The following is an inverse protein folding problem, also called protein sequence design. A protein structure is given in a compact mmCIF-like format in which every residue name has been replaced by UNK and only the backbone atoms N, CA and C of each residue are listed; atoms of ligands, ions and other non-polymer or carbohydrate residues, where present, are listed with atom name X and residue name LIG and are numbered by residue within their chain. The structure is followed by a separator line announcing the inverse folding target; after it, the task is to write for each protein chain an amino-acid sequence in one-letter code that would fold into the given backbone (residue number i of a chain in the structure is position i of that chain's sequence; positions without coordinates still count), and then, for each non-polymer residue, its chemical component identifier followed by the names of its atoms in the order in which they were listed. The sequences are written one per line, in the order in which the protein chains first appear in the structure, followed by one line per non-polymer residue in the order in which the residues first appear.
data_IF_939988877318
#
_entry.id   IF_939988877318
#
_cell.length_a   1.000
_cell.length_b   1.000
_cell.length_c   1.000
_cell.angle_alpha   90.00
_cell.angle_beta   90.00
_cell.angle_gamma   90.00
#
_symmetry.space_group_name_H-M   'P 1'
#
loop_
_entity.id
_entity.type
_entity.pdbx_description
1 polymer ?
#
# COMPACT_ATOMS: atom_id res chain seq x y z
N UNK A 1 0.54 3.22 -38.58
CA UNK A 1 1.70 3.67 -37.19
C UNK A 1 1.82 4.90 -37.30
N UNK A 2 2.38 5.32 -39.13
CA UNK A 2 3.36 6.30 -38.62
C UNK A 2 2.50 7.54 -38.20
N UNK A 3 1.22 8.00 -38.72
CA UNK A 3 0.54 8.92 -38.64
C UNK A 3 -0.10 9.41 -36.88
N UNK A 4 0.28 8.11 -35.80
CA UNK A 4 -0.10 8.56 -34.60
C UNK A 4 1.23 9.44 -34.01
N UNK A 5 2.71 9.39 -34.99
CA UNK A 5 3.94 9.88 -33.65
C UNK A 5 3.44 11.27 -34.53
N UNK A 6 3.00 11.70 -35.45
CA UNK A 6 2.75 13.07 -36.03
C UNK A 6 1.64 14.19 -35.14
N UNK A 7 0.98 13.22 -34.54
CA UNK A 7 -0.50 13.68 -33.61
C UNK A 7 0.71 14.89 -32.48
N UNK A 8 -0.53 15.99 -32.07
CA UNK A 8 -0.27 16.88 -31.32
C UNK A 8 -0.54 15.78 -29.80
N UNK A 9 0.61 16.46 -28.96
CA UNK A 9 1.02 15.09 -27.56
C UNK A 9 -0.69 15.17 -27.21
N UNK A 10 -1.36 15.96 -26.80
CA UNK A 10 -2.76 15.94 -26.12
C UNK A 10 -3.71 15.15 -26.98
N UNK A 11 -3.59 15.24 -28.06
CA UNK A 11 -4.50 14.37 -28.80
C UNK A 11 -4.39 12.69 -29.05
N UNK A 12 -2.89 12.62 -28.85
CA UNK A 12 -2.54 11.51 -28.54
C UNK A 12 -2.62 10.84 -27.42
N UNK A 13 -2.56 11.35 -26.22
CA UNK A 13 -2.91 11.18 -25.28
C UNK A 13 -4.29 10.98 -25.04
N UNK A 14 -5.24 11.63 -25.54
CA UNK A 14 -6.75 11.26 -25.48
C UNK A 14 -7.55 10.24 -26.00
N UNK A 15 -6.36 9.84 -27.59
CA UNK A 15 -6.92 8.24 -27.99
C UNK A 15 -6.34 7.43 -27.04
N UNK A 16 -5.08 7.62 -26.72
CA UNK A 16 -4.33 6.30 -25.64
C UNK A 16 -4.99 6.66 -24.71
N UNK A 17 -5.68 7.22 -24.09
CA UNK A 17 -6.60 6.92 -22.30
C UNK A 17 -7.85 6.30 -22.74
N UNK A 18 -7.99 6.15 -24.05
CA UNK A 18 -9.09 5.21 -24.35
C UNK A 18 -9.13 4.17 -24.79
N UNK A 19 -7.66 3.42 -25.36
CA UNK A 19 -7.54 2.31 -25.79
C UNK A 19 -7.90 1.11 -24.93
N UNK A 20 -8.26 0.11 -24.89
CA UNK A 20 -8.03 -0.87 -24.02
C UNK A 20 -6.87 -1.31 -23.43
N UNK A 21 -7.07 -1.32 -21.99
CA UNK A 21 -5.86 -2.14 -21.13
C UNK A 21 -4.72 -3.30 -22.32
N UNK A 22 -5.55 -4.04 -22.61
CA UNK A 22 -4.84 -5.11 -23.04
C UNK A 22 -4.02 -5.03 -24.12
N UNK A 23 -4.10 -3.77 -24.91
CA UNK A 23 -3.53 -3.24 -25.86
C UNK A 23 -1.82 -2.10 -25.32
N UNK A 24 -2.18 -1.87 -24.14
CA UNK A 24 -0.94 -1.02 -23.54
C UNK A 24 0.55 -1.47 -23.98
N UNK A 25 0.70 -2.83 -23.44
CA UNK A 25 1.87 -3.63 -23.72
C UNK A 25 2.54 -3.55 -24.93
N UNK A 26 1.43 -3.90 -25.57
CA UNK A 26 1.51 -4.24 -27.39
C UNK A 26 2.39 -2.58 -27.63
N UNK A 27 1.37 -1.26 -27.60
CA UNK A 27 1.51 0.32 -27.92
C UNK A 27 3.03 0.43 -27.29
N UNK A 28 2.44 -0.09 -26.13
CA UNK A 28 4.12 0.62 -25.45
C UNK A 28 5.82 0.23 -25.76
N UNK A 29 5.34 -0.87 -27.02
CA UNK A 29 6.89 -1.75 -27.21
C UNK A 29 7.12 -1.08 -28.89
N UNK A 30 5.98 -0.67 -29.15
CA UNK A 30 5.98 -0.36 -30.99
C UNK A 30 5.69 1.74 -30.97
N UNK A 31 5.87 2.07 -29.95
CA UNK A 31 5.37 3.56 -30.21
C UNK A 31 6.53 4.27 -28.77
N UNK A 32 7.60 4.64 -29.24
CA UNK A 32 8.33 5.17 -28.08
C UNK A 32 7.41 6.64 -27.56
N UNK A 33 6.81 7.32 -28.17
CA UNK A 33 6.09 8.83 -27.38
C UNK A 33 5.22 7.92 -26.58
N UNK A 34 4.49 6.84 -26.53
CA UNK A 34 3.64 6.37 -25.72
C UNK A 34 4.43 5.74 -24.41
N UNK A 35 5.28 5.17 -24.48
CA UNK A 35 6.11 4.93 -23.23
C UNK A 35 6.46 5.58 -21.83
N UNK A 36 6.71 6.73 -22.22
CA UNK A 36 6.83 7.91 -21.00
C UNK A 36 5.13 8.06 -20.76
N UNK A 37 4.39 8.26 -21.81
CA UNK A 37 3.08 8.55 -21.25
C UNK A 37 2.16 7.38 -20.78
N UNK A 38 2.08 5.99 -20.88
CA UNK A 38 1.75 5.02 -20.51
C UNK A 38 2.32 4.80 -18.77
N UNK A 39 3.31 5.05 -18.37
CA UNK A 39 4.35 5.05 -17.21
C UNK A 39 3.94 6.23 -16.41
N UNK A 40 3.63 7.24 -17.16
CA UNK A 40 3.31 8.63 -16.10
C UNK A 40 2.11 8.45 -15.08
N UNK A 41 1.93 8.70 -13.77
CA UNK A 41 1.24 8.91 -12.80
C UNK A 41 -0.10 9.51 -13.47
N UNK A 42 -0.04 10.73 -14.33
CA UNK A 42 -0.92 11.67 -14.58
C UNK A 42 -2.32 10.81 -15.65
N UNK A 43 -1.33 10.07 -16.55
CA UNK A 43 -1.92 8.91 -17.53
C UNK A 43 -3.05 8.21 -16.99
N UNK A 44 -2.45 7.49 -16.05
CA UNK A 44 -3.83 6.74 -14.75
C UNK A 44 -4.19 7.26 -14.30
N UNK A 45 -4.03 8.69 -13.49
CA UNK A 45 -5.35 9.39 -13.04
C UNK A 45 -6.13 9.74 -14.00
N UNK A 46 -5.77 10.05 -16.11
CA UNK A 46 -7.08 10.59 -16.14
C UNK A 46 -7.94 8.95 -16.53
N UNK A 47 -7.57 7.79 -16.41
CA UNK A 47 -8.06 6.57 -17.16
C UNK A 47 -8.99 6.42 -15.73
N UNK A 48 -8.61 6.94 -14.38
CA UNK A 48 -9.50 6.64 -13.14
C UNK A 48 -10.69 6.94 -13.28
N UNK A 49 -10.22 8.50 -13.94
CA UNK A 49 -11.21 10.05 -13.68
C UNK A 49 -12.19 9.45 -15.00
N UNK A 50 -11.85 8.61 -16.28
CA UNK A 50 -12.88 8.52 -16.80
C UNK A 50 -13.59 7.25 -16.67
N UNK A 51 -13.22 6.63 -15.78
CA UNK A 51 -13.90 5.15 -15.24
C UNK A 51 -13.62 3.80 -16.29
N UNK A 52 -12.04 4.19 -16.76
CA UNK A 52 -11.14 3.35 -17.90
C UNK A 52 -10.35 2.38 -16.98
N UNK A 53 -10.27 2.46 -15.82
CA UNK A 53 -9.50 1.17 -15.18
C UNK A 53 -10.49 0.02 -14.63
N UNK A 54 -9.74 -1.37 -14.16
CA UNK A 54 -10.16 -2.29 -13.46
C UNK A 54 -9.59 -2.55 -12.27
N UNK A 55 -10.31 -3.13 -11.27
CA UNK A 55 -10.26 -2.85 -9.57
C UNK A 55 -9.73 -4.84 -9.57
N UNK A 56 -8.58 -4.94 -9.00
CA UNK A 56 -7.98 -6.38 -8.63
C UNK A 56 -7.62 -6.40 -7.09
N UNK A 57 -8.32 -7.87 -6.45
CA UNK A 57 -7.83 -7.71 -5.07
C UNK A 57 -6.58 -8.66 -5.35
N UNK A 58 -5.32 -8.08 -4.55
CA UNK A 58 -4.14 -9.11 -4.76
C UNK A 58 -4.02 -9.91 -2.78
N UNK A 59 -3.85 -11.36 -2.94
CA UNK A 59 -3.92 -12.04 -2.44
C UNK A 59 -2.04 -12.04 -2.31
N UNK A 60 -1.60 -12.63 -0.90
CA UNK A 60 -1.01 -13.00 -0.71
C UNK A 60 -0.71 -14.73 -0.37
N UNK A 61 -0.71 -15.64 -0.82
CA UNK A 61 -1.13 -16.90 -1.19
C UNK A 61 -0.54 -17.72 0.06
N UNK A 62 0.95 -17.72 -0.25
CA UNK A 62 2.02 -18.04 0.61
C UNK A 62 3.11 -16.79 0.65
N UNK A 63 4.22 -17.32 1.49
CA UNK A 63 5.02 -16.27 1.82
C UNK A 63 5.72 -15.65 0.48
N UNK A 64 5.65 -16.22 -0.31
CA UNK A 64 6.24 -16.14 -1.84
C UNK A 64 5.56 -15.16 -2.52
N UNK A 65 4.64 -15.91 -2.70
CA UNK A 65 3.45 -15.72 -4.08
C UNK A 65 2.08 -15.34 -4.36
N UNK A 66 2.11 -14.67 -5.14
CA UNK A 66 1.24 -13.48 -5.11
C UNK A 66 0.47 -13.50 -6.37
N UNK A 67 -1.08 -13.95 -6.06
CA UNK A 67 -2.38 -13.88 -7.10
C UNK A 67 -2.85 -12.66 -7.15
N UNK A 68 -3.79 -11.86 -8.37
CA UNK A 68 -4.80 -11.17 -8.64
C UNK A 68 -5.93 -12.35 -9.07
N UNK A 69 -7.06 -11.51 -8.07
CA UNK A 69 -8.43 -11.91 -8.12
C UNK A 69 -9.23 -10.59 -8.69
N UNK A 70 -10.14 -11.04 -9.42
CA UNK A 70 -10.85 -10.07 -10.69
C UNK A 70 -12.46 -10.34 -9.89
N UNK A 71 -13.13 -9.19 -9.39
CA UNK A 71 -14.06 -9.31 -8.34
C UNK A 71 -15.49 -9.86 -9.87
N UNK A 72 -14.84 -9.06 -10.98
CA UNK A 72 -16.11 -8.81 -12.12
C UNK A 72 -16.83 -10.45 -12.85
N UNK A 73 -15.35 -10.77 -12.97
CA UNK A 73 -15.64 -12.50 -13.36
C UNK A 73 -15.24 -13.62 -12.73
N UNK A 74 -14.90 -12.84 -11.43
CA UNK A 74 -14.43 -14.07 -10.51
C UNK A 74 -13.37 -14.91 -10.61
N UNK A 75 -12.18 -14.75 -11.90
CA UNK A 75 -10.78 -15.22 -12.13
C UNK A 75 -9.92 -14.88 -11.03
N UNK A 76 -9.10 -15.61 -11.05
CA UNK A 76 -7.82 -15.60 -10.26
C UNK A 76 -6.40 -16.05 -11.26
N UNK A 77 -5.45 -14.84 -10.88
CA UNK A 77 -4.40 -15.38 -11.83
C UNK A 77 -2.91 -15.04 -10.76
N UNK A 78 -1.81 -16.07 -10.94
CA UNK A 78 -0.88 -15.83 -10.65
C UNK A 78 0.15 -15.05 -10.86
N UNK A 79 0.85 -13.82 -10.28
CA UNK A 79 1.87 -13.45 -10.47
C UNK A 79 2.82 -14.42 -10.73
N UNK A 80 4.11 -13.30 -11.98
CA UNK A 80 5.04 -14.29 -12.04
C UNK A 80 5.63 -14.60 -10.27
N UNK A 81 6.74 -14.96 -9.97
CA UNK A 81 7.30 -15.36 -8.92
C UNK A 81 7.97 -14.14 -8.49
N UNK A 82 7.95 -13.52 -7.29
CA UNK A 82 8.97 -12.79 -6.36
C UNK A 82 10.49 -13.05 -6.33
N UNK A 83 10.45 -14.58 -6.47
CA UNK A 83 11.94 -15.12 -5.37
C UNK A 83 12.37 -14.16 -3.96
N UNK A 84 11.24 -13.56 -3.59
CA UNK A 84 11.48 -13.66 -1.97
C UNK A 84 10.43 -13.73 -1.02
N UNK A 85 11.17 -13.26 0.23
CA UNK A 85 9.71 -13.73 1.33
C UNK A 85 8.95 -11.90 1.42
N UNK A 86 7.95 -12.07 1.30
CA UNK A 86 6.69 -10.73 1.05
C UNK A 86 6.54 -10.83 2.73
N UNK A 87 6.92 -9.78 2.87
CA UNK A 87 6.28 -8.89 4.29
C UNK A 87 4.99 -7.88 4.27
N UNK A 88 4.89 -7.12 3.22
CA UNK A 88 4.49 -6.08 3.18
C UNK A 88 3.65 -5.95 1.41
N UNK A 89 2.71 -5.82 0.88
CA UNK A 89 2.24 -5.43 -0.34
C UNK A 89 1.51 -4.57 0.09
N UNK A 90 1.89 -2.99 -0.99
CA UNK A 90 1.49 -2.40 -0.77
C UNK A 90 1.14 -1.49 -2.46
N UNK A 91 -0.06 -1.30 -2.45
CA UNK A 91 -0.80 -0.36 -3.88
C UNK A 91 -0.37 0.41 -3.86
N UNK A 92 0.38 0.95 -5.05
CA UNK A 92 0.97 2.53 -5.59
C UNK A 92 0.52 2.68 -7.25
N UNK A 93 -0.73 3.25 -7.19
CA UNK A 93 -1.33 3.59 -8.81
C UNK A 93 -1.08 2.02 -9.51
N UNK A 94 -0.85 2.18 -10.74
CA UNK A 94 -1.01 0.96 -11.66
C UNK A 94 0.26 -0.33 -10.90
N UNK A 95 0.99 -0.03 -9.81
CA UNK A 95 2.12 -0.52 -9.47
C UNK A 95 1.89 -1.47 -8.11
N UNK A 96 2.46 -2.77 -7.91
CA UNK A 96 2.12 -3.11 -6.41
C UNK A 96 3.80 -3.03 -6.02
N UNK A 97 3.82 -2.45 -5.49
CA UNK A 97 5.51 -2.73 -4.46
C UNK A 97 5.11 -3.51 -2.99
N UNK A 98 6.48 -4.63 -3.38
CA UNK A 98 6.50 -5.49 -1.93
C UNK A 98 7.66 -5.12 -1.45
N UNK A 99 7.51 -4.76 -0.33
CA UNK A 99 8.30 -5.04 0.91
C UNK A 99 8.82 -6.09 1.47
N UNK A 100 10.08 -6.95 1.12
CA UNK A 100 10.19 -8.17 1.30
C UNK A 100 11.86 -8.47 2.30
N UNK A 101 11.87 -9.56 2.00
CA UNK A 101 13.73 -9.97 2.26
C UNK A 101 13.93 -10.95 1.70
N UNK A 102 15.32 -10.72 0.94
CA UNK A 102 15.74 -12.58 0.31
C UNK A 102 15.67 -13.57 1.01
N UNK A 103 16.53 -14.63 0.69
CA UNK A 103 16.57 -15.77 1.13
C UNK A 103 17.57 -15.87 2.10
N UNK A 104 18.50 -14.72 2.10
CA UNK A 104 20.06 -14.35 2.92
C UNK A 104 19.35 -13.06 3.68
N UNK A 105 17.94 -12.95 4.19
CA UNK A 105 17.20 -12.04 4.93
C UNK A 105 17.88 -10.40 4.31
N UNK A 106 18.00 -10.48 3.84
CA UNK A 106 18.53 -9.23 3.26
C UNK A 106 16.99 -8.48 2.53
N UNK A 107 17.08 -6.83 3.33
CA UNK A 107 15.75 -6.21 2.49
C UNK A 107 15.34 -5.74 1.31
N UNK A 108 14.46 -6.05 0.64
CA UNK A 108 14.38 -5.74 -0.61
C UNK A 108 12.90 -5.30 -0.63
N UNK A 109 13.25 -4.45 -2.20
CA UNK A 109 11.95 -3.92 -2.48
C UNK A 109 11.93 -4.14 -3.76
N UNK A 110 10.71 -4.27 -4.47
CA UNK A 110 10.44 -5.56 -5.35
C UNK A 110 8.71 -4.34 -5.91
N UNK A 111 8.68 -4.43 -7.10
CA UNK A 111 7.87 -3.37 -8.50
C UNK A 111 7.41 -3.85 -8.78
N UNK A 112 6.01 -4.95 -9.24
CA UNK A 112 5.41 -5.24 -10.19
C UNK A 112 4.36 -4.02 -10.91
N UNK A 113 5.06 -3.75 -12.34
CA UNK A 113 4.57 -2.98 -13.12
C UNK A 113 3.43 -4.14 -13.98
N UNK A 114 2.34 -3.80 -13.80
CA UNK A 114 0.92 -4.56 -14.88
C UNK A 114 1.80 -4.44 -15.88
N UNK A 115 1.79 -3.24 -17.03
CA UNK A 115 1.84 -2.76 -17.99
C UNK A 115 2.88 -4.03 -18.90
N UNK A 116 4.79 -4.53 -18.52
CA UNK A 116 5.34 -5.11 -18.78
C UNK A 116 5.09 -6.32 -18.13
N UNK A 117 4.19 -6.94 -17.02
CA UNK A 117 3.98 -7.60 -16.31
C UNK A 117 5.17 -8.38 -15.95
N UNK A 118 6.28 -7.57 -15.40
CA UNK A 118 7.07 -8.47 -14.56
C UNK A 118 7.48 -7.47 -13.36
N UNK A 119 8.47 -7.95 -12.62
CA UNK A 119 9.37 -7.74 -11.21
C UNK A 119 10.72 -6.92 -11.75
N UNK A 120 10.79 -5.81 -11.27
CA UNK A 120 11.62 -5.20 -10.94
C UNK A 120 12.45 -5.16 -9.52
N UNK A 121 13.14 -5.26 -8.87
CA UNK A 121 13.96 -4.56 -7.82
C UNK A 121 13.91 -2.67 -8.03
N UNK A 122 13.53 -2.65 -7.00
CA UNK A 122 13.80 -0.86 -6.97
C UNK A 122 15.19 -0.49 -6.10
N UNK A 123 15.52 0.55 -6.11
CA UNK A 123 16.45 1.15 -5.08
C UNK A 123 16.75 0.14 -3.53
N UNK A 124 17.70 0.56 -3.20
CA UNK A 124 18.54 -0.27 -2.00
C UNK A 124 17.88 0.56 -0.90
N UNK A 125 17.14 0.11 0.12
CA UNK A 125 17.00 0.63 1.30
C UNK A 125 18.18 1.62 1.86
N UNK A 126 17.87 3.08 2.49
CA UNK A 126 18.75 3.55 2.73
C UNK A 126 19.19 3.15 4.49
N UNK A 127 20.66 3.75 4.37
CA UNK A 127 21.03 3.09 5.21
C UNK A 127 20.69 4.13 6.86
N UNK A 128 20.75 3.56 7.91
CA UNK A 128 20.54 2.29 8.62
C UNK A 128 19.27 1.25 7.84
N UNK A 129 19.95 -0.23 7.66
CA UNK A 129 18.56 -0.86 7.16
C UNK A 129 17.55 -1.11 8.24
N UNK A 130 16.85 -1.40 8.37
CA UNK A 130 15.90 -2.21 9.33
C UNK A 130 16.51 -3.82 9.32
N UNK A 131 16.67 -4.35 10.52
CA UNK A 131 16.30 -5.64 10.70
C UNK A 131 15.37 -6.48 10.18
N UNK A 132 14.16 -6.03 10.70
CA UNK A 132 12.99 -7.30 10.61
C UNK A 132 12.01 -6.92 9.33
N UNK A 133 12.34 -5.25 9.12
CA UNK A 133 10.87 -4.62 8.26
C UNK A 133 9.67 -4.62 9.23
N UNK A 134 9.81 -4.64 10.66
CA UNK A 134 8.97 -3.75 11.58
C UNK A 134 8.53 -2.62 11.76
N UNK A 135 8.59 -1.77 10.50
CA UNK A 135 8.08 -0.54 10.49
C UNK A 135 6.94 -0.11 10.09
N UNK A 136 6.61 0.82 10.58
CA UNK A 136 5.22 2.04 9.88
C UNK A 136 5.49 2.14 8.11
N UNK A 137 4.58 1.58 7.35
CA UNK A 137 4.66 1.77 6.31
C UNK A 137 3.21 1.61 5.60
N UNK A 138 2.98 3.14 4.35
CA UNK A 138 2.05 3.35 3.90
C UNK A 138 2.20 3.93 2.44
N UNK A 139 1.23 3.90 1.56
CA UNK A 139 1.53 4.96 0.48
C UNK A 139 0.77 5.85 0.30
N UNK A 140 1.22 7.08 0.02
CA UNK A 140 0.59 8.31 0.06
C UNK A 140 -0.44 8.42 -1.31
N UNK A 141 -1.67 9.61 -1.24
CA UNK A 141 -1.99 9.78 -2.49
C UNK A 141 -1.75 9.78 -3.82
N UNK A 142 -0.17 10.29 -3.63
CA UNK A 142 0.55 11.00 -4.93
C UNK A 142 1.34 10.11 -5.27
N UNK A 143 1.30 8.96 -4.84
CA UNK A 143 2.10 7.64 -5.18
C UNK A 143 3.52 7.02 -4.57
N UNK A 144 3.66 7.91 -3.02
CA UNK A 144 4.73 7.85 -2.64
C UNK A 144 4.84 6.71 -2.07
N UNK A 145 6.06 6.38 -0.99
CA UNK A 145 5.55 5.27 0.12
C UNK A 145 6.78 5.76 1.26
N UNK A 146 5.98 5.89 2.55
CA UNK A 146 6.29 6.58 3.52
C UNK A 146 6.59 4.89 3.93
N UNK A 147 7.84 5.30 4.75
CA UNK A 147 8.30 4.22 5.92
C UNK A 147 8.60 5.14 7.59
N UNK A 148 8.61 4.41 8.22
CA UNK A 148 9.30 5.17 9.47
C UNK A 148 9.36 4.10 10.76
N UNK A 149 10.72 4.14 11.51
CA UNK A 149 10.58 3.52 12.26
C UNK A 149 11.05 1.82 12.48
N UNK A 150 10.80 0.88 12.83
CA UNK A 150 11.58 -0.67 12.91
C UNK A 150 12.53 -0.70 13.99
N UNK A 151 13.27 -1.63 13.92
CA UNK A 151 14.78 -2.30 14.49
C UNK A 151 15.96 -1.96 14.30
N UNK A 152 17.46 -2.09 14.72
CA UNK A 152 17.95 -2.51 14.21
C UNK A 152 18.45 -4.26 14.64
N UNK A 153 19.59 -4.50 14.33
CA UNK A 153 19.96 -5.69 14.58
C UNK A 153 20.53 -6.36 16.08
N UNK A 154 20.22 -4.84 16.79
CA UNK A 154 20.67 -4.78 18.41
C UNK A 154 19.14 -4.95 18.97
N UNK A 155 18.07 -4.87 18.29
CA UNK A 155 16.21 -5.04 18.63
C UNK A 155 16.31 -3.25 19.34
N UNK A 156 17.28 -2.52 18.93
CA UNK A 156 17.17 -0.86 19.01
C UNK A 156 16.02 -0.14 18.43
N UNK A 157 15.09 0.92 18.91
CA UNK A 157 13.94 1.08 18.51
C UNK A 157 14.86 2.43 17.06
N UNK A 158 14.00 2.01 16.02
CA UNK A 158 14.65 3.28 15.50
C UNK A 158 14.16 4.53 14.82
N UNK A 159 14.62 5.78 15.34
CA UNK A 159 13.82 7.39 14.54
C UNK A 159 13.76 7.64 13.42
N UNK A 160 14.90 6.45 12.47
CA UNK A 160 14.81 6.88 10.63
C UNK A 160 13.62 6.86 10.05
N UNK A 161 13.33 7.66 9.31
CA UNK A 161 12.15 7.69 8.23
C UNK A 161 13.05 7.98 6.89
N UNK A 162 11.95 7.69 5.97
CA UNK A 162 12.49 7.61 4.28
C UNK A 162 11.31 7.99 3.41
N UNK A 163 11.25 8.31 2.85
CA UNK A 163 9.84 8.42 1.48
C UNK A 163 10.51 7.72 0.55
N UNK A 164 9.73 6.51 -0.79
CA UNK A 164 10.42 6.24 -1.45
C UNK A 164 9.36 6.60 -2.72
N UNK A 165 10.04 7.46 -3.61
CA UNK A 165 8.73 7.96 -4.66
C UNK A 165 9.14 6.68 -5.87
N UNK A 166 8.09 6.43 -5.99
CA UNK A 166 7.97 4.85 -7.30
C UNK A 166 8.12 4.95 -8.42
N UNK A 167 8.08 6.54 -8.87
CA UNK A 167 8.34 6.52 -10.28
C UNK A 167 9.78 7.33 -10.67
N UNK A 168 10.39 7.82 -9.56
CA UNK A 168 11.83 7.77 -9.72
C UNK A 168 12.98 7.11 -9.62
N UNK A 169 11.89 5.86 -8.95
CA UNK A 169 13.03 4.58 -8.58
C UNK A 169 13.78 5.38 -7.46
N UNK A 170 13.33 5.98 -6.38
CA UNK A 170 14.39 6.79 -5.16
C UNK A 170 13.96 7.23 -4.05
N UNK A 171 14.51 6.86 -3.28
CA UNK A 171 14.82 6.91 -1.90
C UNK A 171 15.09 8.22 -0.96
N UNK A 172 13.99 9.21 -0.74
CA UNK A 172 14.54 10.10 0.02
C UNK A 172 14.55 10.13 1.46
N UNK A 173 15.59 10.53 2.16
CA UNK A 173 15.54 10.53 3.78
C UNK A 173 14.81 11.68 4.48
N UNK A 174 13.47 11.13 4.89
CA UNK A 174 12.72 12.39 6.10
C UNK A 174 13.97 12.62 7.47
N UNK A 175 13.36 13.67 7.83
CA UNK A 175 13.65 14.50 9.08
C UNK A 175 13.28 13.16 10.35
N UNK A 176 14.08 12.33 11.53
CA UNK A 176 14.10 11.83 12.33
C UNK A 176 13.08 11.98 13.16
N UNK A 177 11.72 10.80 13.51
CA UNK A 177 11.40 10.87 14.59
C UNK A 177 11.75 11.44 15.79
N UNK A 178 10.70 12.32 16.60
CA UNK A 178 11.07 12.11 17.96
C UNK A 178 11.33 11.35 19.07
N UNK A 179 10.76 10.38 18.75
CA UNK A 179 11.30 9.03 19.66
C UNK A 179 11.20 7.85 19.21
N UNK A 180 12.16 6.71 18.91
CA UNK A 180 11.98 5.30 18.16
C UNK A 180 10.78 5.31 17.81
N UNK A 181 10.68 4.36 17.09
CA UNK A 181 9.11 3.17 17.43
C UNK A 181 9.47 2.22 16.28
N UNK A 182 8.85 1.02 16.88
CA UNK A 182 9.17 -0.57 16.18
C UNK A 182 7.62 -1.28 16.42
N UNK A 183 7.46 -1.81 15.63
CA UNK A 183 6.07 -3.17 15.49
C UNK A 183 4.70 -1.92 15.43
N UNK A 184 5.19 -0.61 14.88
CA UNK A 184 4.45 0.35 14.02
C UNK A 184 3.51 0.22 12.99
N UNK A 185 2.26 0.71 12.76
CA UNK A 185 1.05 1.17 11.93
C UNK A 185 1.91 2.43 11.12
N UNK A 186 1.57 2.38 9.99
CA UNK A 186 1.78 3.91 8.85
C UNK A 186 0.19 3.74 8.70
N UNK A 187 -0.37 5.32 8.26
CA UNK A 187 -1.45 5.55 7.87
C UNK A 187 -1.30 6.91 7.28
N UNK A 188 -1.71 6.95 5.73
CA UNK A 188 -1.61 8.50 5.29
C UNK A 188 -3.38 9.09 5.71
N UNK A 189 -3.09 9.97 6.19
CA UNK A 189 -4.37 10.44 6.79
C UNK A 189 -4.31 12.05 6.54
N UNK A 190 -5.54 12.90 5.34
CA UNK A 190 -5.95 13.98 4.95
C UNK A 190 -4.40 14.37 4.88
N UNK A 191 -3.88 14.15 4.24
CA UNK A 191 -2.16 14.66 3.53
C UNK A 191 -0.96 14.30 4.69
N UNK A 192 -0.81 13.96 5.70
CA UNK A 192 0.08 13.54 6.51
C UNK A 192 0.11 11.75 6.68
N UNK A 193 1.28 11.92 7.25
CA UNK A 193 1.40 10.41 7.53
C UNK A 193 1.97 10.27 9.28
N UNK A 194 0.99 9.41 9.38
CA UNK A 194 1.04 9.01 10.96
C UNK A 194 1.94 7.42 11.25
N UNK A 195 2.42 7.39 12.16
CA UNK A 195 3.20 6.63 12.54
C UNK A 195 2.51 6.20 14.52
N UNK A 196 1.88 4.86 14.14
CA UNK A 196 0.81 4.56 15.29
C UNK A 196 1.37 3.42 16.01
N UNK A 197 1.94 3.28 17.26
CA UNK A 197 1.47 2.01 17.82
C UNK A 197 0.40 1.45 18.81
N UNK A 198 0.56 0.63 19.76
CA UNK A 198 -0.29 0.35 21.44
C UNK A 198 -0.25 1.46 22.12
N UNK A 199 0.93 2.47 22.33
CA UNK A 199 1.02 3.59 22.86
C UNK A 199 1.49 5.19 22.79
N UNK A 200 1.64 4.81 21.28
CA UNK A 200 2.48 6.15 20.82
C UNK A 200 2.02 6.78 19.43
N UNK A 201 1.66 7.96 19.03
CA UNK A 201 1.59 8.07 17.76
C UNK A 201 2.46 9.46 17.12
N UNK A 202 3.02 9.48 16.18
CA UNK A 202 3.91 10.16 15.67
C UNK A 202 3.52 10.78 14.25
N UNK A 203 3.22 12.19 14.05
CA UNK A 203 2.52 12.62 12.67
C UNK A 203 3.56 13.22 11.97
N UNK A 204 4.24 13.26 10.63
CA UNK A 204 4.68 13.75 10.13
C UNK A 204 3.78 14.43 8.96
N UNK A 205 4.53 16.24 8.88
CA UNK A 205 3.82 16.77 7.94
C UNK A 205 4.88 16.80 6.68
N UNK A 206 4.36 16.60 5.35
CA UNK A 206 5.37 16.36 4.23
C UNK A 206 5.68 17.59 3.78
N UNK A 207 4.57 18.92 4.49
CA UNK A 207 4.93 20.56 4.19
C UNK A 207 5.48 21.00 4.66
N UNK A 208 6.07 20.89 5.73
CA UNK A 208 6.78 21.34 6.80
C UNK A 208 7.85 20.37 7.16
N UNK A 209 7.53 19.49 6.87
CA UNK A 209 8.99 18.37 6.72
C UNK A 209 8.87 18.31 8.45
N UNK A 210 8.05 18.98 9.13
CA UNK A 210 8.33 18.16 10.51
C UNK A 210 7.27 16.82 11.21
N UNK A 211 7.75 16.12 12.66
CA UNK A 211 7.54 15.73 13.14
C UNK A 211 6.74 16.24 14.19
N UNK A 212 5.68 16.02 14.88
CA UNK A 212 4.78 16.17 16.43
C UNK A 212 4.40 14.98 16.81
N UNK A 213 3.90 14.72 18.29
CA UNK A 213 3.71 13.70 18.76
C UNK A 213 1.99 14.37 19.32
N UNK A 214 1.38 13.11 19.11
CA UNK A 214 0.03 12.80 18.92
C UNK A 214 0.03 12.25 20.19
N UNK A 215 -1.28 13.02 21.07
CA UNK A 215 -1.97 11.75 22.18
C UNK A 215 -3.16 10.76 21.62
N UNK A 216 -2.81 10.04 20.81
CA UNK A 216 -3.23 8.94 19.81
C UNK A 216 -2.84 8.02 20.25
N UNK A 217 -3.43 6.56 20.49
CA UNK A 217 -2.92 4.96 20.21
C UNK A 217 -4.03 3.93 19.85
N UNK A 218 -3.41 3.21 18.99
CA UNK A 218 -4.80 2.31 18.72
C UNK A 218 -5.15 1.32 19.57
N UNK A 219 -6.19 0.33 19.77
CA UNK A 219 -6.75 -0.51 20.83
C UNK A 219 -5.80 -1.38 21.37
N UNK A 220 -5.82 -2.10 22.28
CA UNK A 220 -4.91 -3.10 22.50
C UNK A 220 -4.83 -4.22 21.90
N UNK A 221 -6.26 -4.25 21.16
CA UNK A 221 -6.64 -5.46 20.58
C UNK A 221 -6.56 -5.35 18.98
N UNK A 222 -6.33 -4.28 18.75
CA UNK A 222 -5.70 -4.10 17.11
C UNK A 222 -4.93 -4.88 16.47
N UNK A 223 -5.23 -6.11 15.06
CA UNK A 223 -4.61 -6.31 14.36
C UNK A 223 -3.94 -5.50 13.10
N UNK A 224 -4.82 -4.65 12.74
CA UNK A 224 -4.28 -3.75 11.51
C UNK A 224 -5.25 -2.37 11.46
N UNK A 225 -4.84 -1.48 10.89
CA UNK A 225 -4.88 0.08 11.07
C UNK A 225 -5.33 -0.08 9.27
N UNK A 226 -6.07 1.26 9.06
CA UNK A 226 -6.02 1.37 7.72
C UNK A 226 -7.26 3.10 7.93
N UNK A 227 -6.77 3.79 6.68
CA UNK A 227 -7.76 5.05 6.67
C UNK A 227 -8.30 4.86 5.49
N UNK A 228 -9.62 5.08 5.47
CA UNK A 228 -10.67 4.71 4.53
C UNK A 228 -12.41 5.95 4.73
N UNK A 229 -12.99 5.94 3.75
CA UNK A 229 -13.81 6.96 4.21
C UNK A 229 -13.65 8.02 4.45
N UNK A 230 -13.12 8.27 4.60
CA UNK A 230 -12.79 9.64 5.91
C UNK A 230 -12.41 9.28 7.05
N UNK A 231 -12.38 8.36 7.59
CA UNK A 231 -12.42 7.61 8.85
C UNK A 231 -10.89 6.65 8.86
N UNK A 232 -10.74 6.79 10.87
CA UNK A 232 -9.74 6.04 10.96
C UNK A 232 -10.40 4.79 11.35
N UNK A 233 -9.82 3.33 10.89
CA UNK A 233 -10.90 2.37 11.29
C UNK A 233 -9.85 1.22 11.99
N UNK A 234 -9.41 0.27 12.51
CA UNK A 234 -9.13 -0.49 13.74
C UNK A 234 -9.59 -1.66 13.62
N UNK A 235 -9.33 -2.82 12.69
CA UNK A 235 -9.53 -4.05 13.25
C UNK A 235 -8.95 -5.00 14.37
N UNK A 236 -9.77 -5.69 15.32
CA UNK A 236 -9.78 -5.98 16.45
C UNK A 236 -10.20 -7.33 16.41
N UNK A 237 -9.40 -8.17 17.79
CA UNK A 237 -10.04 -9.43 17.86
C UNK A 237 -11.46 -9.35 18.16
N UNK A 238 -12.14 -8.51 18.73
CA UNK A 238 -13.78 -8.16 18.98
C UNK A 238 -14.59 -7.56 17.90
N UNK A 239 -13.42 -6.83 16.79
CA UNK A 239 -14.49 -6.19 16.13
C UNK A 239 -13.98 -4.77 15.31
N UNK A 240 -14.91 -4.10 14.42
CA UNK A 240 -14.35 -2.76 13.77
C UNK A 240 -14.51 -2.23 14.88
N UNK A 241 -13.55 -0.87 15.08
CA UNK A 241 -13.61 0.22 15.77
C UNK A 241 -12.81 1.54 15.14
N UNK A 242 -13.95 2.86 15.11
CA UNK A 242 -13.40 3.88 14.30
C UNK A 242 -13.01 5.05 15.51
N UNK A 243 -12.02 5.45 15.14
CA UNK A 243 -11.00 6.58 15.91
C UNK A 243 -12.63 7.76 15.79
N UNK A 244 -13.00 8.69 17.42
CA UNK A 244 -13.45 9.58 17.59
C UNK A 244 -12.31 10.66 17.66
N UNK A 245 -11.85 11.81 16.63
CA UNK A 245 -10.95 13.06 16.77
C UNK A 245 -11.55 13.39 17.67
N UNK A 246 -13.21 14.20 18.23
CA UNK A 246 -13.38 14.68 19.04
C UNK A 246 -13.46 14.29 20.51
N UNK A 247 -13.80 13.15 21.13
CA UNK A 247 -13.46 12.45 22.09
C UNK A 247 -12.16 12.00 21.90
N UNK A 248 -11.26 12.12 20.99
CA UNK A 248 -9.78 11.01 21.28
C UNK A 248 -10.13 9.56 21.73
N UNK A 249 -11.11 9.04 21.34
CA UNK A 249 -11.33 7.43 21.62
C UNK A 249 -11.67 6.70 20.53
N UNK A 250 -11.64 5.55 20.51
CA UNK A 250 -12.09 4.49 19.85
C UNK A 250 -13.16 3.80 20.27
N UNK A 251 -14.44 4.16 19.21
CA UNK A 251 -16.02 3.71 19.45
C UNK A 251 -16.34 2.32 18.56
N UNK A 252 -16.85 1.99 18.85
CA UNK A 252 -16.97 0.24 17.96
C UNK A 252 -18.08 0.46 17.09
N UNK A 253 -17.57 0.07 16.12
CA UNK A 253 -18.78 0.19 14.59
C UNK A 253 -19.45 -1.05 14.32
N UNK A 254 -18.74 -2.28 14.80
CA UNK A 254 -19.38 -3.82 14.33
C UNK A 254 -18.28 -4.37 15.44
N UNK A 255 -19.47 -5.75 15.71
CA UNK A 255 -18.89 -6.67 16.57
C UNK A 255 -19.06 -7.88 15.65
N UNK A 256 -17.97 -8.78 16.08
CA UNK A 256 -17.36 -10.02 15.34
C UNK A 256 -18.58 -11.03 15.80
N UNK A 257 -18.65 -11.58 14.82
CA UNK A 257 -19.91 -12.92 15.50
C UNK A 257 -19.25 -13.71 16.88
N UNK A 258 -19.47 -13.85 17.97
CA UNK A 258 -18.82 -14.68 19.15
C UNK A 258 -18.19 -16.18 18.34
N UNK A 259 -17.20 -16.64 18.70
CA UNK A 259 -16.43 -18.18 18.78
C UNK A 259 -16.06 -17.95 17.43
N UNK A 260 -15.12 -16.73 17.08
CA UNK A 260 -13.98 -16.49 15.73
C UNK A 260 -13.18 -16.01 16.52
N UNK A 261 -11.64 -16.48 17.14
CA UNK A 261 -10.62 -15.38 17.44
C UNK A 261 -9.71 -15.43 16.24
N UNK A 262 -9.84 -14.02 15.81
CA UNK A 262 -9.21 -13.74 14.77
C UNK A 262 -7.89 -13.73 14.96
N UNK A 263 -6.87 -14.29 14.47
CA UNK A 263 -5.37 -14.80 14.99
C UNK A 263 -4.96 -13.27 13.84
N UNK A 264 -5.19 -13.10 12.80
CA UNK A 264 -4.63 -11.95 12.02
C UNK A 264 -5.27 -11.38 10.88
N UNK A 265 -5.60 -9.90 10.57
CA UNK A 265 -6.17 -9.81 9.58
C UNK A 265 -4.85 -8.64 8.44
N UNK A 266 -5.76 -8.89 7.23
CA UNK A 266 -5.32 -7.73 5.99
C UNK A 266 -6.93 -7.15 5.78
N UNK A 267 -6.55 -5.90 5.85
CA UNK A 267 -7.72 -5.00 5.55
C UNK A 267 -7.29 -4.21 4.17
N UNK A 268 -8.27 -3.69 3.57
CA UNK A 268 -7.81 -3.43 1.48
C UNK A 268 -9.53 -2.55 1.16
N UNK A 269 -9.69 -1.45 0.50
CA UNK A 269 -10.44 -0.52 0.05
C UNK A 269 -11.03 -1.44 -1.57
N UNK A 270 -12.12 -1.46 -1.71
CA UNK A 270 -12.55 -1.88 -3.20
C UNK A 270 -14.18 -1.28 -3.49
N UNK A 271 -14.15 -0.14 -4.04
CA UNK A 271 -15.27 0.95 -4.59
C UNK A 271 -15.84 1.78 -3.27
N UNK A 272 -16.80 1.34 -2.57
CA UNK A 272 -17.87 1.67 -1.23
C UNK A 272 -17.36 0.77 -0.53
N UNK A 273 -16.48 -0.36 -0.51
CA UNK A 273 -16.53 -1.42 0.90
C UNK A 273 -15.13 -1.27 1.09
N UNK A 274 -14.85 -2.14 2.49
CA UNK A 274 -13.97 -2.79 2.81
C UNK A 274 -14.10 -3.97 2.89
N UNK A 275 -12.74 -4.40 2.44
CA UNK A 275 -12.53 -6.06 2.48
C UNK A 275 -11.22 -6.48 3.23
N UNK A 276 -11.51 -7.70 3.94
CA UNK A 276 -10.91 -7.79 5.26
C UNK A 276 -10.81 -9.30 4.90
N UNK A 277 -9.51 -9.87 5.00
CA UNK A 277 -9.67 -11.17 5.66
C UNK A 277 -8.76 -11.68 6.58
N UNK A 278 -9.32 -12.17 7.48
CA UNK A 278 -8.65 -12.79 8.10
C UNK A 278 -8.29 -14.57 8.56
N UNK A 279 -6.76 -14.84 9.33
CA UNK A 279 -7.10 -16.14 9.30
C UNK A 279 -7.95 -16.73 10.69
N UNK A 280 -8.39 -17.27 10.80
CA UNK A 280 -9.29 -17.46 11.90
C UNK A 280 -8.95 -18.91 12.20
N UNK A 281 -9.24 -19.52 13.75
CA UNK A 281 -8.66 -20.74 13.71
C UNK A 281 -9.54 -21.86 13.64
N UNK A 282 -10.44 -22.02 12.54
CA UNK A 282 -11.17 -22.90 11.70
C UNK A 282 -10.70 -22.14 10.47
N UNK A 283 -10.75 -22.77 9.52
CA UNK A 283 -10.31 -22.20 7.95
C UNK A 283 -11.36 -21.52 7.10
N UNK A 284 -12.21 -20.85 7.65
CA UNK A 284 -13.27 -20.26 7.33
C UNK A 284 -12.90 -19.07 7.02
N UNK A 285 -12.66 -18.59 5.78
CA UNK A 285 -11.78 -16.75 5.23
C UNK A 285 -13.48 -16.57 5.12
N UNK A 286 -13.96 -15.57 6.11
CA UNK A 286 -15.05 -14.50 6.22
C UNK A 286 -14.14 -13.42 5.63
N UNK A 287 -15.08 -12.98 4.63
CA UNK A 287 -15.47 -11.59 3.77
C UNK A 287 -16.63 -10.90 4.80
N UNK A 288 -16.16 -10.45 5.93
CA UNK A 288 -16.93 -8.97 6.28
C UNK A 288 -16.79 -7.76 5.25
N UNK A 289 -18.04 -7.68 5.18
CA UNK A 289 -18.77 -6.83 4.03
C UNK A 289 -19.09 -5.77 5.09
N UNK A 290 -18.17 -4.89 5.36
CA UNK A 290 -18.35 -3.39 5.78
C UNK A 290 -19.55 -2.75 4.89
N UNK A 291 -20.90 -2.24 5.00
CA UNK A 291 -21.75 -1.52 4.43
C UNK A 291 -21.69 -0.33 4.60
N UNK A 292 -20.95 1.19 4.26
CA UNK A 292 -21.03 2.23 4.70
C UNK A 292 -20.92 3.00 3.41
#
# INVERSE_FOLDING_TARGET
MDFLRELPEQIFRDILIRVPYICHSKIRQLLEPAKEMLESFQFYQDRIKFGLTKKYICFLEDHISISIYDPTDRSRKLLPPTNAIVHKIINVNHKIVVLGQSRHLTPLFLIYDFLPSIWKHGAEFPTPRPANLEFACCASPDGSIYIAGGNDNGLNELREAAVYKVDEDKWELLPKMHQGMYSCRGVFIEGMFYVIDINRCQRFDPTTRAWTTINMSIPNSCLDVMYAFQRLIAFTSKGIEQYDWEGNLWRQLETLPQHHPVLNVCATVSCDRILFCGIFRNPDIYICKLYM
#
